data_IF_524537957191
#
_entry.id   IF_524537957191
#
_cell.length_a   1.000
_cell.length_b   1.000
_cell.length_c   1.000
_cell.angle_alpha   90.00
_cell.angle_beta   90.00
_cell.angle_gamma   90.00
#
_symmetry.space_group_name_H-M   'P 1'
#
loop_
_entity.id
_entity.type
_entity.pdbx_description
1 polymer ?
#
# COMPACT_ATOMS: atom_id res chain seq x y z
N UNK A 1 0.51 24.60 -10.11
CA UNK A 1 -0.24 23.77 -9.84
C UNK A 1 -0.36 22.80 -10.85
N UNK A 2 -0.57 21.67 -10.68
CA UNK A 2 -0.75 20.15 -11.23
C UNK A 2 -2.11 19.64 -11.49
N UNK A 3 -2.34 19.46 -12.90
CA UNK A 3 -3.57 18.96 -13.14
C UNK A 3 -3.63 17.22 -13.67
N UNK A 4 -2.82 16.95 -13.79
CA UNK A 4 -2.76 15.34 -13.97
C UNK A 4 -4.15 14.68 -14.46
N UNK A 5 -5.13 14.98 -13.43
CA UNK A 5 -6.27 14.49 -13.53
C UNK A 5 -6.96 14.99 -15.30
N UNK A 6 -6.90 15.86 -15.44
CA UNK A 6 -7.38 16.83 -16.80
C UNK A 6 -6.34 16.22 -18.13
N UNK A 7 -5.19 15.64 -18.01
CA UNK A 7 -3.80 15.45 -18.72
C UNK A 7 -4.71 14.96 -19.95
N UNK A 8 -5.00 15.69 -21.21
CA UNK A 8 -5.03 15.00 -22.90
C UNK A 8 -4.21 14.17 -23.45
N UNK A 9 -3.01 14.43 -22.92
CA UNK A 9 -2.25 14.07 -23.42
C UNK A 9 -1.61 12.70 -23.08
N UNK A 10 -1.63 12.22 -21.89
CA UNK A 10 -0.82 11.53 -21.13
C UNK A 10 0.55 11.04 -21.92
N UNK A 11 0.84 11.53 -22.21
CA UNK A 11 2.70 11.37 -23.09
C UNK A 11 3.55 11.35 -21.84
N UNK A 12 3.69 11.34 -20.54
CA UNK A 12 4.65 10.57 -19.58
C UNK A 12 4.48 8.89 -19.64
N UNK A 13 3.54 8.56 -19.90
CA UNK A 13 3.25 7.19 -20.69
C UNK A 13 4.17 6.63 -21.94
N UNK A 14 4.10 7.73 -22.46
CA UNK A 14 4.70 7.18 -24.10
C UNK A 14 5.55 7.58 -24.19
N UNK A 15 6.30 8.63 -24.01
CA UNK A 15 7.68 9.04 -24.18
C UNK A 15 8.34 9.85 -23.13
N UNK A 16 9.81 9.73 -22.94
CA UNK A 16 10.84 10.11 -22.27
C UNK A 16 10.96 11.34 -22.65
N UNK A 17 10.81 12.26 -23.40
CA UNK A 17 10.92 13.57 -23.91
C UNK A 17 9.76 14.53 -24.55
N UNK A 18 8.95 13.92 -23.84
CA UNK A 18 7.12 14.25 -24.07
C UNK A 18 6.89 14.46 -25.77
N UNK A 19 6.08 15.51 -26.24
CA UNK A 19 5.77 16.53 -25.17
C UNK A 19 4.74 16.70 -23.90
N UNK A 20 5.53 17.38 -22.94
CA UNK A 20 4.34 17.27 -21.69
C UNK A 20 3.78 18.81 -21.36
N UNK A 21 2.80 18.80 -21.27
CA UNK A 21 2.27 19.77 -20.70
C UNK A 21 2.82 20.57 -19.98
N UNK A 22 3.07 22.20 -20.25
CA UNK A 22 3.20 23.54 -19.26
C UNK A 22 3.55 23.30 -17.76
N UNK A 23 2.17 22.39 -17.51
CA UNK A 23 2.07 22.28 -15.83
C UNK A 23 2.03 21.02 -15.34
N UNK A 24 3.23 19.96 -16.28
CA UNK A 24 3.10 18.53 -15.77
C UNK A 24 4.02 18.68 -14.73
N UNK A 25 4.17 17.69 -13.61
CA UNK A 25 4.67 17.41 -12.94
C UNK A 25 6.24 16.95 -13.21
N UNK A 26 6.45 16.31 -14.25
CA UNK A 26 7.47 15.61 -14.81
C UNK A 26 8.35 16.71 -15.16
N UNK A 27 7.89 18.27 -15.07
CA UNK A 27 9.39 18.84 -15.55
C UNK A 27 9.85 19.85 -14.02
N UNK A 28 9.69 18.94 -12.89
CA UNK A 28 9.51 19.28 -11.26
C UNK A 28 10.69 18.25 -10.88
N UNK A 29 10.62 16.68 -11.56
CA UNK A 29 11.21 15.99 -11.24
C UNK A 29 12.65 15.58 -11.33
N UNK A 30 13.30 15.10 -10.80
CA UNK A 30 14.74 14.60 -10.70
C UNK A 30 14.76 13.36 -11.33
N UNK A 31 14.82 13.13 -12.45
CA UNK A 31 15.01 11.65 -12.96
C UNK A 31 16.10 10.91 -12.69
N UNK A 32 17.27 11.44 -12.51
CA UNK A 32 18.73 10.50 -12.04
C UNK A 32 17.98 10.48 -10.72
N UNK A 33 18.01 11.47 -9.42
CA UNK A 33 17.03 10.62 -8.55
C UNK A 33 16.39 9.98 -8.94
N UNK A 34 15.10 9.61 -9.03
CA UNK A 34 14.21 8.60 -9.07
C UNK A 34 15.08 7.48 -9.84
N UNK A 35 15.74 7.51 -10.49
CA UNK A 35 16.35 6.23 -11.32
C UNK A 35 17.26 5.61 -10.32
N UNK A 36 17.83 6.64 -9.47
CA UNK A 36 18.68 5.77 -8.01
C UNK A 36 18.39 5.09 -7.29
N UNK A 37 16.90 5.72 -6.85
CA UNK A 37 15.70 4.74 -6.09
C UNK A 37 15.51 3.65 -6.59
N UNK A 38 15.27 3.64 -7.97
CA UNK A 38 14.74 2.39 -8.23
C UNK A 38 16.16 0.91 -8.57
N UNK A 39 17.65 2.18 -8.72
CA UNK A 39 19.05 0.99 -8.42
C UNK A 39 19.08 0.48 -7.47
N UNK A 40 18.17 0.36 -6.57
CA UNK A 40 18.49 0.36 -5.24
C UNK A 40 18.27 -0.97 -5.13
N UNK A 41 19.21 -2.11 -4.42
CA UNK A 41 18.76 -3.53 -4.67
C UNK A 41 17.30 -4.16 -4.03
N UNK A 42 17.21 -3.54 -2.70
CA UNK A 42 14.98 -3.82 -2.47
C UNK A 42 14.08 -3.64 -2.93
N UNK A 43 14.19 -1.75 -3.76
CA UNK A 43 13.12 -0.88 -4.26
C UNK A 43 13.26 -1.87 -5.58
N UNK A 44 14.56 -1.46 -6.75
CA UNK A 44 14.28 -2.61 -7.65
C UNK A 44 14.01 -3.52 -8.02
N UNK A 45 13.96 -4.35 -6.92
CA UNK A 45 13.68 -5.63 -6.83
C UNK A 45 11.95 -6.16 -6.58
N UNK A 46 11.26 -5.06 -6.18
CA UNK A 46 10.08 -5.16 -5.60
C UNK A 46 9.57 -4.07 -6.81
N UNK A 47 10.05 -3.25 -7.43
CA UNK A 47 9.44 -2.62 -8.33
C UNK A 47 9.43 -3.66 -9.60
N UNK A 48 10.16 -4.99 -10.32
CA UNK A 48 10.29 -5.47 -11.26
C UNK A 48 9.41 -6.75 -10.83
N UNK A 49 9.57 -7.03 -9.42
CA UNK A 49 8.11 -8.58 -9.45
C UNK A 49 7.29 -7.80 -9.43
N UNK A 50 6.32 -7.15 -8.67
CA UNK A 50 5.21 -5.64 -9.31
C UNK A 50 5.02 -5.81 -10.97
N UNK A 51 5.67 -5.61 -11.45
CA UNK A 51 5.54 -5.67 -12.83
C UNK A 51 5.42 -6.47 -13.77
N UNK A 52 5.97 -7.27 -13.22
CA UNK A 52 5.82 -9.20 -13.87
C UNK A 52 4.83 -9.95 -13.40
N UNK A 53 4.23 -9.06 -12.44
CA UNK A 53 2.80 -10.28 -11.63
C UNK A 53 2.03 -9.28 -12.62
N UNK A 54 1.46 -8.38 -12.19
CA UNK A 54 0.69 -7.18 -13.35
C UNK A 54 1.05 -7.89 -14.78
N UNK A 55 2.13 -8.05 -15.68
CA UNK A 55 2.09 -8.23 -16.80
C UNK A 55 1.38 -9.48 -16.60
N UNK A 56 1.90 -10.42 -15.77
CA UNK A 56 1.63 -11.90 -16.12
C UNK A 56 0.42 -12.49 -15.50
N UNK A 57 -0.29 -11.31 -14.83
CA UNK A 57 -2.14 -12.00 -14.19
C UNK A 57 -2.71 -10.75 -14.02
N UNK A 58 -2.50 -9.54 -15.17
CA UNK A 58 -3.48 -8.81 -16.01
C UNK A 58 -5.06 -9.52 -16.04
N UNK A 59 -5.88 -9.32 -16.01
CA UNK A 59 -7.32 -9.84 -16.19
C UNK A 59 -7.37 -10.85 -16.03
N UNK A 60 -6.81 -11.98 -14.93
CA UNK A 60 -6.23 -13.11 -15.05
C UNK A 60 -6.83 -13.42 -13.76
N UNK A 61 -5.78 -12.66 -12.74
CA UNK A 61 -5.87 -12.82 -11.22
C UNK A 61 -6.25 -12.30 -10.55
N UNK A 62 -7.05 -12.31 -9.74
CA UNK A 62 -7.72 -11.72 -8.69
C UNK A 62 -6.95 -10.97 -7.65
N UNK A 63 -6.81 -9.82 -7.29
CA UNK A 63 -5.94 -9.34 -6.63
C UNK A 63 -5.53 -9.80 -5.63
N UNK A 64 -6.36 -10.70 -4.87
CA UNK A 64 -5.31 -12.05 -3.70
C UNK A 64 -4.36 -12.82 -4.30
N UNK A 65 -4.68 -13.53 -5.33
CA UNK A 65 -3.27 -13.99 -6.49
C UNK A 65 -2.22 -13.65 -6.31
N UNK A 66 -2.41 -12.26 -6.99
CA UNK A 66 -1.53 -10.98 -7.45
C UNK A 66 -0.35 -11.00 -6.16
N UNK A 67 -0.84 -10.71 -5.05
CA UNK A 67 -0.51 -10.78 -3.76
C UNK A 67 0.40 -11.50 -3.42
N UNK A 68 -0.21 -12.69 -3.32
CA UNK A 68 0.13 -14.26 -3.18
C UNK A 68 1.50 -14.76 -4.05
N UNK A 69 1.52 -14.31 -5.24
CA UNK A 69 2.50 -14.31 -6.90
C UNK A 69 3.84 -13.52 -6.70
N UNK A 70 2.77 -11.98 -5.74
CA UNK A 70 4.36 -11.21 -5.54
C UNK A 70 4.78 -11.66 -4.33
N UNK A 71 4.52 -12.11 -3.52
CA UNK A 71 5.26 -12.29 -1.98
C UNK A 71 5.99 -13.55 -2.36
N UNK A 72 5.56 -14.62 -3.01
CA UNK A 72 6.33 -15.86 -3.47
C UNK A 72 7.49 -15.65 -4.52
N UNK A 73 7.27 -14.36 -5.06
CA UNK A 73 8.42 -14.05 -5.99
C UNK A 73 9.51 -13.33 -5.72
N UNK A 74 8.78 -12.21 -4.18
CA UNK A 74 10.24 -11.73 -3.47
C UNK A 74 10.42 -12.26 -2.02
N UNK A 75 10.36 -13.72 -2.06
CA UNK A 75 10.69 -14.60 -0.98
C UNK A 75 10.20 -14.30 0.01
N UNK A 76 8.85 -13.61 0.17
CA UNK A 76 8.43 -13.30 1.49
C UNK A 76 7.21 -14.60 1.85
N UNK A 77 7.50 -14.69 3.49
CA UNK A 77 6.71 -16.04 3.71
C UNK A 77 6.28 -15.63 4.94
N UNK A 78 5.90 -14.34 4.90
CA UNK A 78 5.35 -13.68 5.89
C UNK A 78 4.38 -12.10 5.55
N UNK A 79 2.79 -12.05 5.43
CA UNK A 79 2.22 -10.93 5.53
C UNK A 79 1.54 -10.22 7.07
N UNK A 80 1.41 -9.13 6.82
CA UNK A 80 0.75 -8.04 7.38
C UNK A 80 -0.32 -7.37 7.07
N UNK A 81 -1.36 -7.64 7.87
CA UNK A 81 -3.15 -7.05 7.30
C UNK A 81 -3.03 -6.30 7.86
N UNK A 82 -3.18 -4.91 7.34
CA UNK A 82 -3.82 -3.39 8.45
C UNK A 82 -5.45 -3.12 8.05
N UNK A 83 -6.55 -3.56 8.63
CA UNK A 83 -7.72 -3.49 8.28
C UNK A 83 -8.30 -2.26 8.73
N UNK A 84 -9.23 -1.59 8.76
CA UNK A 84 -10.33 -0.95 9.91
C UNK A 84 -11.53 -2.39 10.75
N UNK A 85 -11.78 -1.83 12.13
CA UNK A 85 -12.62 -2.47 12.55
C UNK A 85 -13.67 -3.47 11.42
N UNK A 86 -14.14 -2.53 10.94
CA UNK A 86 -15.87 -2.54 10.53
C UNK A 86 -15.66 -3.97 9.19
N UNK A 87 -14.40 -3.82 8.71
CA UNK A 87 -13.82 -5.29 8.04
C UNK A 87 -12.85 -6.16 8.34
N UNK A 88 -13.77 -6.48 9.94
CA UNK A 88 -12.62 -7.46 10.83
C UNK A 88 -13.69 -9.51 10.08
N UNK A 89 -14.56 -9.09 9.34
CA UNK A 89 -14.84 -10.55 9.05
C UNK A 89 -14.34 -11.02 7.31
N UNK A 90 -14.25 -9.86 6.50
CA UNK A 90 -13.21 -9.82 5.15
C UNK A 90 -11.96 -9.84 5.50
N UNK A 91 -11.32 -9.09 6.68
CA UNK A 91 -9.89 -9.33 6.88
C UNK A 91 -8.96 -10.85 7.30
N UNK A 92 -10.40 -11.68 8.14
CA UNK A 92 -10.06 -12.70 8.77
C UNK A 92 -10.32 -14.19 7.17
N UNK A 93 -11.20 -13.61 6.40
CA UNK A 93 -11.56 -14.91 5.08
C UNK A 93 -9.89 -13.83 3.96
N UNK A 94 -9.50 -13.20 3.92
CA UNK A 94 -8.11 -13.10 3.20
C UNK A 94 -6.92 -14.01 4.49
N UNK A 95 -6.75 -13.74 5.73
CA UNK A 95 -6.05 -13.99 6.43
C UNK A 95 -5.77 -15.50 6.24
N UNK A 96 -7.28 -16.49 5.93
CA UNK A 96 -7.12 -17.93 5.89
C UNK A 96 -6.83 -18.10 4.38
N UNK A 97 -7.23 -17.53 3.22
CA UNK A 97 -6.98 -17.59 2.02
C UNK A 97 -5.06 -17.52 2.02
N UNK A 98 -4.71 -16.59 2.60
CA UNK A 98 -3.46 -16.61 2.46
C UNK A 98 -2.75 -17.61 3.43
N UNK A 99 -3.17 -18.14 4.77
CA UNK A 99 -2.43 -18.98 5.74
C UNK A 99 -2.44 -20.44 4.82
N UNK A 100 -3.91 -20.74 3.94
CA UNK A 100 -4.05 -21.91 3.10
C UNK A 100 -2.97 -21.92 1.94
N UNK A 101 -2.58 -20.90 1.79
CA UNK A 101 -1.28 -20.97 0.75
C UNK A 101 -0.09 -20.95 1.34
N UNK A 102 -0.02 -21.04 2.25
CA UNK A 102 1.58 -21.54 3.22
C UNK A 102 2.14 -20.09 3.44
N UNK A 103 1.14 -19.15 3.39
CA UNK A 103 2.38 -17.93 3.86
C UNK A 103 1.31 -17.92 5.55
N UNK A 104 2.53 -17.11 6.50
CA UNK A 104 2.45 -16.21 7.59
C UNK A 104 1.54 -14.91 7.74
N UNK A 105 0.46 -15.06 8.25
CA UNK A 105 -0.09 -13.47 8.44
C UNK A 105 -0.53 -13.37 10.01
N UNK A 106 -0.43 -11.97 10.18
CA UNK A 106 -0.51 -11.46 11.34
C UNK A 106 -1.59 -10.33 10.64
N UNK A 107 -2.34 -10.31 11.50
CA UNK A 107 -3.57 -9.16 11.18
C UNK A 107 -3.32 -7.91 12.55
N UNK A 108 -4.25 -6.36 11.70
CA UNK A 108 -4.00 -5.35 12.88
C UNK A 108 -4.98 -4.87 12.62
N UNK A 109 -5.97 -4.48 13.70
CA UNK A 109 -7.34 -3.19 13.41
C UNK A 109 -6.93 -1.67 13.61
N UNK A 110 -7.48 -0.84 13.03
CA UNK A 110 -7.48 0.63 12.91
C UNK A 110 -7.45 1.27 14.41
N UNK A 111 -7.79 0.16 15.06
CA UNK A 111 -8.33 0.69 16.90
C UNK A 111 -7.27 0.38 17.75
N UNK A 112 -5.70 -0.52 17.31
CA UNK A 112 -5.05 -0.78 17.76
C UNK A 112 -4.31 0.42 18.57
N UNK A 113 -4.08 0.43 20.00
CA UNK A 113 -3.87 1.13 21.08
C UNK A 113 -4.64 1.89 21.29
N UNK A 114 -5.92 1.41 21.08
CA UNK A 114 -6.91 2.52 21.98
C UNK A 114 -7.27 3.68 22.23
N UNK A 115 -6.98 4.80 21.30
CA UNK A 115 -6.55 6.04 21.77
C UNK A 115 -8.00 6.90 22.12
N UNK A 116 -8.55 7.62 22.56
CA UNK A 116 -9.69 8.30 22.76
C UNK A 116 -9.46 9.39 21.74
N UNK A 117 -10.62 9.51 20.81
CA UNK A 117 -10.63 11.18 20.17
C UNK A 117 -10.33 12.01 20.76
N UNK A 118 -10.42 12.31 22.21
CA UNK A 118 -10.22 13.86 22.70
C UNK A 118 -8.77 13.84 22.61
N UNK A 119 -7.77 12.94 22.09
CA UNK A 119 -6.75 13.40 22.51
C UNK A 119 -6.17 13.89 21.30
N UNK A 120 -7.04 13.50 20.05
CA UNK A 120 -6.97 14.70 18.99
C UNK A 120 -7.73 15.74 18.72
N UNK A 121 -8.47 16.63 19.74
CA UNK A 121 -9.17 17.24 20.04
C UNK A 121 -10.35 17.32 19.18
N UNK A 122 -11.08 16.16 19.08
CA UNK A 122 -12.29 15.80 18.56
C UNK A 122 -12.86 15.87 19.71
N UNK A 123 -14.35 16.77 20.09
CA UNK A 123 -15.36 16.44 21.07
C UNK A 123 -16.49 15.60 20.56
N UNK A 124 -17.63 15.52 21.62
CA UNK A 124 -19.12 14.48 21.27
C UNK A 124 -19.39 14.59 20.02
N UNK A 125 -19.38 16.22 19.01
CA UNK A 125 -20.25 16.38 18.24
C UNK A 125 -19.59 15.91 16.88
N UNK A 126 -18.25 15.71 16.81
CA UNK A 126 -17.19 14.79 15.62
C UNK A 126 -17.59 13.25 15.59
N UNK A 127 -18.51 12.62 16.63
CA UNK A 127 -18.44 11.23 16.86
C UNK A 127 -19.49 10.93 16.08
N UNK A 128 -19.35 9.84 15.11
CA UNK A 128 -20.53 9.59 14.35
C UNK A 128 -21.67 8.27 15.19
N UNK A 129 -20.96 7.92 16.16
CA UNK A 129 -21.81 7.42 17.51
C UNK A 129 -21.37 7.48 18.82
N UNK A 130 -21.63 7.80 19.92
CA UNK A 130 -21.07 8.49 21.22
C UNK A 130 -20.70 6.84 21.50
N UNK A 131 -20.78 5.34 21.68
CA UNK A 131 -19.53 4.88 21.66
C UNK A 131 -18.28 4.75 20.68
N UNK A 132 -18.44 5.07 19.84
CA UNK A 132 -16.62 5.46 18.64
C UNK A 132 -16.18 6.38 19.20
N UNK A 133 -15.63 6.10 19.82
CA UNK A 133 -14.56 7.15 20.92
C UNK A 133 -13.22 7.31 20.50
N UNK A 134 -12.64 5.96 19.72
CA UNK A 134 -11.42 5.95 19.84
C UNK A 134 -10.80 6.54 18.51
N UNK A 135 -9.94 6.83 18.09
CA UNK A 135 -9.50 6.86 16.57
C UNK A 135 -7.99 6.18 16.01
N UNK A 136 -8.30 6.06 15.06
CA UNK A 136 -7.64 4.62 13.72
C UNK A 136 -6.46 5.11 14.49
N UNK A 137 -5.04 4.11 14.84
CA UNK A 137 -3.93 3.92 15.06
C UNK A 137 -3.25 4.62 13.58
N UNK A 138 -2.27 5.34 13.75
CA UNK A 138 -1.41 5.89 12.35
C UNK A 138 -0.39 5.39 12.10
N UNK A 139 0.11 5.14 11.06
CA UNK A 139 1.27 4.62 10.45
C UNK A 139 2.78 4.46 11.44
N UNK A 140 2.92 5.66 12.21
CA UNK A 140 3.98 5.26 13.45
C UNK A 140 3.51 4.02 14.93
N UNK A 141 2.20 4.13 14.61
CA UNK A 141 1.48 2.71 15.82
C UNK A 141 1.42 1.67 15.57
N UNK A 142 2.32 1.21 14.50
CA UNK A 142 2.17 0.06 13.79
C UNK A 142 3.17 -0.90 14.23
N UNK A 143 3.21 -2.08 14.97
CA UNK A 143 4.59 -2.83 15.46
C UNK A 143 5.56 -2.78 14.48
N UNK A 144 6.92 -2.12 15.03
CA UNK A 144 8.57 -2.60 14.19
C UNK A 144 8.23 -3.45 13.57
N UNK A 145 7.93 -4.55 13.88
CA UNK A 145 8.16 -5.87 13.01
C UNK A 145 7.53 -6.24 11.98
N UNK A 146 6.63 -4.79 11.16
CA UNK A 146 6.02 -4.80 10.21
C UNK A 146 6.65 -4.06 9.24
N UNK A 147 7.30 -3.03 9.74
CA UNK A 147 8.59 -2.17 8.81
C UNK A 147 9.48 -2.88 8.49
N UNK A 148 10.03 -3.84 9.11
CA UNK A 148 11.62 -4.90 9.00
C UNK A 148 11.14 -5.90 7.76
N UNK A 149 11.42 -5.78 6.22
CA UNK A 149 11.63 -7.00 5.86
C UNK A 149 12.34 -8.59 6.54
N UNK A 150 11.03 -9.47 6.84
CA UNK A 150 11.81 -10.80 7.50
C UNK A 150 12.28 -11.37 6.48
N UNK A 151 13.82 -11.26 6.20
CA UNK A 151 15.01 -12.08 5.48
C UNK A 151 14.86 -13.51 6.04
N UNK A 152 14.26 -14.77 5.54
CA UNK A 152 14.42 -15.94 5.96
C UNK A 152 15.79 -15.94 5.78
#
# INVERSE_FOLDING_TARGET
MYTCARCGTTACCESESGPFPKNCPTHDLDREELAAVYARPVEGELARQAARVEAGGYCRLTRIEEIMDFARRCGFSHLGIAHCVGLQREADVVRRVFEANGLRVETVACKAGALPKEMVGLGERDKLRRASSRVCATRSDRPRSWLTPVRS
#
